data_IF_554692658860
#
_entry.id   IF_554692658860
#
_cell.length_a   1.000
_cell.length_b   1.000
_cell.length_c   1.000
_cell.angle_alpha   90.00
_cell.angle_beta   90.00
_cell.angle_gamma   90.00
#
_symmetry.space_group_name_H-M   'P 1'
#
loop_
_entity.id
_entity.type
_entity.pdbx_description
1 polymer ?
#
# COMPACT_ATOMS: atom_id res chain seq x y z
N UNK A 1 12.16 -13.84 -2.67
CA UNK A 1 11.62 -12.95 -1.47
C UNK A 1 10.32 -12.34 -1.84
N UNK A 2 9.29 -12.98 -0.83
CA UNK A 2 7.58 -11.88 -0.44
C UNK A 2 7.90 -10.71 -0.46
N UNK A 3 7.66 -9.31 -0.51
CA UNK A 3 7.39 -8.00 -0.45
C UNK A 3 6.23 -8.25 1.27
N UNK A 4 6.69 -8.05 1.76
CA UNK A 4 5.35 -7.45 3.02
C UNK A 4 5.73 -6.48 3.74
N UNK A 5 4.46 -5.76 4.77
CA UNK A 5 4.48 -4.30 5.01
C UNK A 5 5.06 -4.89 6.29
N UNK A 6 6.00 -4.16 6.77
CA UNK A 6 6.08 -4.28 8.30
C UNK A 6 5.80 -3.11 10.04
N UNK A 7 5.34 -2.08 9.02
CA UNK A 7 5.03 -0.70 9.29
C UNK A 7 4.45 -0.01 9.04
N UNK A 8 3.09 0.67 9.23
CA UNK A 8 2.33 1.54 8.71
C UNK A 8 1.86 2.49 9.26
N UNK A 9 2.14 3.69 8.83
CA UNK A 9 1.52 5.05 9.48
C UNK A 9 1.00 6.02 8.73
N UNK A 10 -0.31 6.63 9.24
CA UNK A 10 -0.96 7.28 8.22
C UNK A 10 -0.78 8.54 8.43
N UNK A 11 -0.36 9.36 7.58
CA UNK A 11 0.07 10.67 7.46
C UNK A 11 -0.79 11.90 7.34
N UNK A 12 -1.25 12.16 5.84
CA UNK A 12 -2.89 12.40 5.41
C UNK A 12 -3.62 12.26 4.13
N UNK A 13 -4.64 12.47 4.43
CA UNK A 13 -5.29 12.20 3.39
C UNK A 13 -5.50 10.80 2.88
N UNK A 14 -4.90 9.78 1.99
CA UNK A 14 -4.51 8.77 1.53
C UNK A 14 -3.16 8.60 1.31
N UNK A 15 -2.20 9.18 2.20
CA UNK A 15 -0.70 9.14 2.06
C UNK A 15 -0.63 8.28 3.34
N UNK A 16 0.12 6.88 3.47
CA UNK A 16 0.73 6.13 3.98
C UNK A 16 2.18 5.93 4.05
N UNK A 17 2.93 6.26 4.93
CA UNK A 17 4.47 5.82 5.29
C UNK A 17 4.55 4.55 5.50
N UNK A 18 5.41 3.81 4.84
CA UNK A 18 5.28 2.48 4.97
C UNK A 18 6.78 1.94 5.35
N UNK A 19 7.35 0.85 5.63
CA UNK A 19 8.08 -0.27 5.77
C UNK A 19 7.94 -1.53 5.49
N UNK A 20 9.01 -1.76 4.37
CA UNK A 20 8.98 -3.50 3.83
C UNK A 20 9.97 -4.25 4.59
N UNK A 21 10.09 -5.47 4.55
CA UNK A 21 10.98 -6.59 5.04
C UNK A 21 11.96 -6.44 4.41
N UNK A 22 12.30 -5.47 2.93
CA UNK A 22 13.32 -5.38 2.22
C UNK A 22 14.03 -4.19 3.10
N UNK A 23 14.06 -3.78 3.72
CA UNK A 23 14.95 -2.68 4.63
C UNK A 23 14.41 -1.28 3.94
N UNK A 24 13.33 -1.09 2.62
CA UNK A 24 12.77 -0.02 2.24
C UNK A 24 11.80 0.78 2.77
N UNK A 25 11.73 2.31 3.05
CA UNK A 25 10.74 3.30 3.40
C UNK A 25 10.09 3.67 2.19
N UNK A 26 8.63 4.16 2.28
CA UNK A 26 8.63 4.97 1.09
C UNK A 26 7.16 5.63 1.88
N UNK A 27 6.24 6.23 1.13
CA UNK A 27 5.09 6.95 1.50
C UNK A 27 4.15 6.44 0.08
N UNK A 28 3.34 6.11 -0.37
CA UNK A 28 1.78 5.35 -0.77
C UNK A 28 0.78 6.30 -0.67
N UNK A 29 0.35 6.74 -1.90
CA UNK A 29 -0.83 7.56 -2.04
C UNK A 29 -1.62 6.28 -2.30
N UNK A 30 -2.44 5.75 -1.36
CA UNK A 30 -3.66 4.91 -1.93
C UNK A 30 -4.42 5.19 -2.11
N UNK A 31 -5.21 6.56 -2.39
CA UNK A 31 -6.14 6.88 -3.18
C UNK A 31 -6.21 6.03 -4.72
N UNK A 32 -5.57 5.80 -5.09
CA UNK A 32 -6.15 4.83 -6.40
C UNK A 32 -6.85 3.57 -6.03
N UNK A 33 -6.58 2.80 -4.80
CA UNK A 33 -6.76 2.08 -4.19
C UNK A 33 -8.32 1.73 -4.38
N UNK A 34 -8.33 2.80 -3.98
CA UNK A 34 -10.14 3.02 -3.16
C UNK A 34 -11.05 3.13 -3.88
N UNK A 35 -11.29 2.07 -4.70
CA UNK A 35 -12.11 1.80 -5.68
C UNK A 35 -13.20 0.43 -5.23
N UNK A 36 -14.72 0.46 -5.46
CA UNK A 36 -15.21 -0.75 -5.22
C UNK A 36 -15.98 -0.96 -3.78
N UNK A 37 -16.93 -1.83 -3.56
CA UNK A 37 -17.98 -1.52 -2.53
C UNK A 37 -17.36 -2.07 -0.97
N UNK A 38 -15.95 -2.50 -1.30
CA UNK A 38 -15.42 -2.75 0.41
C UNK A 38 -14.55 -1.44 0.55
N UNK A 39 -14.19 -0.77 -0.46
CA UNK A 39 -13.18 0.48 -0.47
C UNK A 39 -14.35 1.90 -0.05
N UNK A 40 -15.87 1.65 -0.49
CA UNK A 40 -16.42 2.71 -0.53
C UNK A 40 -16.48 3.45 1.05
N UNK A 41 -16.16 2.94 2.36
CA UNK A 41 -16.13 3.37 3.37
C UNK A 41 -14.74 4.31 3.72
N UNK A 42 -14.24 3.97 3.13
CA UNK A 42 -12.30 4.76 3.26
C UNK A 42 -12.44 5.64 2.86
N UNK A 43 -13.30 5.93 2.15
CA UNK A 43 -13.21 7.50 1.20
C UNK A 43 -13.83 8.43 2.38
N UNK A 44 -13.82 8.05 3.21
CA UNK A 44 -13.85 9.57 5.04
C UNK A 44 -12.48 8.75 5.25
N UNK A 45 -12.04 10.06 5.30
CA UNK A 45 -10.39 10.07 5.91
C UNK A 45 -10.31 9.85 7.11
N UNK A 46 -11.74 9.83 8.03
CA UNK A 46 -11.35 9.02 9.50
C UNK A 46 -11.60 8.29 9.31
N UNK A 47 -12.05 7.64 8.59
CA UNK A 47 -12.15 5.79 8.17
C UNK A 47 -10.89 5.63 7.92
N UNK A 48 -10.33 5.65 6.93
CA UNK A 48 -9.24 5.15 6.14
C UNK A 48 -8.00 5.46 7.45
N UNK A 49 -8.22 6.80 7.83
CA UNK A 49 -6.92 6.83 9.09
C UNK A 49 -6.76 5.62 10.19
N UNK A 50 -7.77 4.79 10.28
CA UNK A 50 -7.69 3.59 11.42
C UNK A 50 -7.16 2.23 10.64
N UNK A 51 -6.10 2.49 9.54
CA UNK A 51 -5.73 1.38 9.36
C UNK A 51 -4.43 0.90 10.24
N UNK A 52 -4.17 -0.29 9.55
CA UNK A 52 -3.17 -1.10 10.62
C UNK A 52 -2.38 -2.17 10.05
N UNK A 53 -1.23 -2.86 10.58
CA UNK A 53 -0.99 -3.79 9.47
C UNK A 53 -1.25 -5.13 10.54
N UNK A 54 -1.52 -5.72 9.39
CA UNK A 54 -2.04 -7.15 10.15
C UNK A 54 -0.49 -8.18 9.95
N UNK A 55 -0.74 -8.63 11.06
CA UNK A 55 0.66 -9.95 11.26
C UNK A 55 0.78 -11.19 10.28
N UNK A 56 -0.96 -11.74 10.38
CA UNK A 56 -0.66 -12.89 9.33
C UNK A 56 -0.80 -12.56 7.74
N UNK A 57 -1.52 -11.66 7.84
CA UNK A 57 -1.50 -10.97 6.11
C UNK A 57 -0.50 -10.13 5.80
N UNK A 58 0.62 -9.88 6.30
CA UNK A 58 1.45 -9.28 6.39
C UNK A 58 1.94 -8.11 5.36
N UNK A 59 0.36 -6.99 5.71
CA UNK A 59 -0.41 -5.86 4.69
C UNK A 59 -0.90 -5.32 5.87
N UNK A 60 -1.53 -3.97 4.69
CA UNK A 60 -2.06 -2.91 5.68
C UNK A 60 -3.17 -3.58 5.28
N UNK A 61 -4.48 -3.22 6.36
CA UNK A 61 -5.65 -3.31 6.97
C UNK A 61 -6.59 -2.29 7.35
N UNK A 62 -8.03 -2.28 7.14
CA UNK A 62 -8.86 -1.65 8.34
C UNK A 62 -10.15 -2.31 8.52
N UNK A 63 -10.70 -1.86 9.60
CA UNK A 63 -11.72 -2.23 10.41
C UNK A 63 -12.97 -3.34 9.70
N UNK A 64 -13.07 -2.92 8.59
CA UNK A 64 -14.25 -3.19 7.48
C UNK A 64 -13.70 -4.76 6.64
N UNK A 65 -12.43 -4.97 6.99
CA UNK A 65 -11.73 -6.10 6.17
C UNK A 65 -11.40 -5.99 5.03
N UNK A 66 -11.10 -4.53 4.64
CA UNK A 66 -10.46 -4.24 3.45
C UNK A 66 -8.96 -4.37 3.94
N UNK A 67 -7.95 -5.18 2.97
CA UNK A 67 -6.38 -5.16 2.60
C UNK A 67 -5.91 -4.88 1.44
N UNK A 68 -5.05 -4.31 1.40
CA UNK A 68 -4.08 -4.09 0.32
C UNK A 68 -3.12 -5.48 -0.66
N UNK A 69 -2.87 -5.57 -1.48
CA UNK A 69 -1.21 -6.32 -0.99
C UNK A 69 -0.25 -5.79 -1.26
N UNK A 70 0.70 -6.44 -0.30
CA UNK A 70 2.15 -5.63 -0.15
C UNK A 70 2.73 -5.24 -1.50
N UNK A 71 2.47 -5.89 -2.70
CA UNK A 71 3.56 -5.35 -4.17
C UNK A 71 2.68 -4.21 -4.60
N UNK A 72 1.43 -3.72 -4.43
CA UNK A 72 0.76 -2.89 -4.96
C UNK A 72 1.02 -1.63 -4.19
N UNK A 73 1.10 -1.70 -3.06
CA UNK A 73 1.63 -0.87 -2.06
C UNK A 73 2.86 -0.46 -2.25
N UNK A 74 4.09 -1.30 -2.43
CA UNK A 74 4.89 -1.34 -2.49
C UNK A 74 5.23 -0.18 -4.33
N UNK A 75 4.71 -0.81 -5.29
CA UNK A 75 4.49 0.14 -6.25
C UNK A 75 3.79 1.32 -6.23
N UNK A 76 2.95 2.10 -5.33
CA UNK A 76 2.95 3.01 -5.27
C UNK A 76 3.50 4.07 -4.60
N UNK A 77 4.23 3.65 -3.40
CA UNK A 77 5.44 4.07 -3.15
C UNK A 77 6.51 4.52 -3.81
N UNK A 78 7.07 3.29 -5.01
CA UNK A 78 8.20 3.70 -5.38
C UNK A 78 7.53 3.75 -7.26
N UNK A 79 6.63 3.59 -7.66
CA UNK A 79 6.50 3.99 -9.33
C UNK A 79 7.67 4.38 -9.72
N UNK A 80 7.75 6.39 -8.85
CA UNK A 80 8.43 7.19 -9.66
C UNK A 80 10.13 6.77 -9.60
N UNK A 81 10.17 5.27 -9.07
CA UNK A 81 11.90 5.19 -8.64
C UNK A 81 12.85 4.46 -10.21
N UNK A 82 13.23 5.32 -10.76
CA UNK A 82 14.01 4.67 -12.16
C UNK A 82 14.66 3.25 -11.97
N UNK A 83 15.61 2.76 -10.76
CA UNK A 83 15.78 1.56 -10.38
C UNK A 83 14.98 0.68 -10.15
N UNK A 84 13.61 0.91 -9.78
CA UNK A 84 12.64 -0.13 -9.43
C UNK A 84 11.94 -0.48 -10.93
N UNK A 85 11.84 0.47 -12.23
CA UNK A 85 10.76 -0.07 -12.96
C UNK A 85 10.88 -1.39 -13.70
N UNK A 86 12.19 -2.06 -13.74
CA UNK A 86 12.29 -3.45 -14.21
C UNK A 86 11.71 -4.57 -13.17
N UNK A 87 11.61 -4.18 -11.78
CA UNK A 87 11.25 -4.75 -10.91
C UNK A 87 8.72 -4.81 -11.57
N UNK A 88 9.09 -3.42 -11.11
CA UNK A 88 7.26 -3.18 -11.74
C UNK A 88 6.68 -4.02 -13.14
N UNK A 89 7.84 -4.00 -14.25
CA UNK A 89 7.21 -4.43 -15.21
C UNK A 89 7.34 -5.91 -15.11
N UNK A 90 8.29 -7.12 -14.38
CA UNK A 90 7.74 -8.26 -14.08
C UNK A 90 6.90 -8.48 -12.97
N UNK A 91 6.22 -7.38 -12.67
CA UNK A 91 5.35 -7.93 -11.34
C UNK A 91 3.81 -7.25 -12.34
N UNK A 92 3.67 -6.58 -13.64
CA UNK A 92 2.86 -6.63 -14.35
C UNK A 92 2.14 -5.23 -14.25
N UNK A 93 2.78 -4.54 -13.10
CA UNK A 93 2.49 -2.85 -12.58
C UNK A 93 2.45 -1.84 -14.01
N UNK A 94 3.72 -1.96 -14.53
CA UNK A 94 3.82 -1.50 -15.66
C UNK A 94 3.91 -2.43 -17.70
N UNK A 95 3.47 -1.66 -18.33
CA UNK A 95 3.53 -2.43 -19.77
C UNK A 95 5.05 -2.18 -20.07
N UNK A 96 5.46 -3.17 -20.94
CA UNK A 96 6.50 -2.97 -21.70
C UNK A 96 6.63 -1.89 -22.88
#
# INVERSE_FOLDING_TARGET
MFIHVTEAKYLKDYEVEVVFNDGKTGVADLAPALHGPVFEPLKDNAVFAKLQVDKELETIVWPNGADLAPEYIYFLAFKNNPEMQGQFVRWGFIGP
#
